data_IF_393534378413
#
_entry.id   IF_393534378413
#
_cell.length_a   1.000
_cell.length_b   1.000
_cell.length_c   1.000
_cell.angle_alpha   90.00
_cell.angle_beta   90.00
_cell.angle_gamma   90.00
#
_symmetry.space_group_name_H-M   'P 1'
#
loop_
_entity.id
_entity.type
_entity.pdbx_description
1 polymer ?
#
# COMPACT_ATOMS: atom_id res chain seq x y z
N UNK A 1 6.35 31.43 -6.16
CA UNK A 1 6.58 29.74 -5.91
C UNK A 1 5.61 28.72 -4.85
N UNK A 2 4.64 28.15 -5.51
CA UNK A 2 3.62 27.23 -4.09
C UNK A 2 4.55 25.91 -4.12
N UNK A 3 4.60 25.31 -2.96
CA UNK A 3 4.75 23.58 -2.75
C UNK A 3 3.68 23.26 -1.75
N UNK A 4 3.35 22.60 -2.27
CA UNK A 4 2.09 21.36 -1.29
C UNK A 4 2.83 19.96 -0.97
N UNK A 5 2.68 20.19 0.49
CA UNK A 5 2.96 18.54 1.24
C UNK A 5 1.49 17.94 1.50
N UNK A 6 1.54 16.38 0.82
CA UNK A 6 0.48 15.22 0.71
C UNK A 6 1.21 14.33 2.31
N UNK A 7 0.25 14.09 2.54
CA UNK A 7 0.09 13.38 3.55
C UNK A 7 -1.36 12.28 4.08
N UNK A 8 -1.06 11.24 3.33
CA UNK A 8 -2.37 10.33 3.08
C UNK A 8 -3.19 9.78 4.76
N UNK A 9 -2.14 9.65 5.14
CA UNK A 9 -2.69 9.01 6.91
C UNK A 9 -3.36 10.42 7.48
N UNK A 10 -3.01 11.50 7.12
CA UNK A 10 -3.54 12.77 8.16
C UNK A 10 -4.99 12.97 7.31
N UNK A 11 -5.44 12.92 6.19
CA UNK A 11 -6.61 12.71 5.91
C UNK A 11 -7.65 11.95 6.30
N UNK A 12 -7.31 10.71 6.88
CA UNK A 12 -8.13 9.76 7.91
C UNK A 12 -9.04 10.16 8.78
N UNK A 13 -8.54 11.41 9.56
CA UNK A 13 -8.87 12.00 10.26
C UNK A 13 -9.65 13.77 9.74
N UNK A 14 -9.15 14.17 8.54
CA UNK A 14 -9.50 15.21 7.95
C UNK A 14 -11.34 15.01 7.27
N UNK A 15 -10.89 14.18 6.13
CA UNK A 15 -12.20 13.94 5.78
C UNK A 15 -12.34 12.38 4.94
N UNK A 16 -13.17 11.88 5.62
CA UNK A 16 -13.46 10.22 5.39
C UNK A 16 -13.98 9.92 3.95
N UNK A 17 -14.52 10.82 3.38
CA UNK A 17 -15.52 10.77 1.81
C UNK A 17 -14.29 10.84 1.17
N UNK A 18 -13.57 11.75 1.17
CA UNK A 18 -12.43 11.78 0.38
C UNK A 18 -11.91 10.15 0.03
N UNK A 19 -11.37 10.02 1.27
CA UNK A 19 -10.86 8.66 1.44
C UNK A 19 -11.21 7.29 0.65
N UNK A 20 -13.16 7.54 0.81
CA UNK A 20 -13.83 6.56 -0.06
C UNK A 20 -14.12 6.69 -1.24
N UNK A 21 -13.58 8.13 -1.74
CA UNK A 21 -13.89 8.24 -3.09
C UNK A 21 -13.08 7.78 -3.44
N UNK A 22 -11.62 8.27 -3.45
CA UNK A 22 -10.00 7.89 -3.73
C UNK A 22 -9.81 6.29 -4.30
N UNK A 23 -10.53 5.62 -3.14
CA UNK A 23 -10.81 4.02 -2.81
C UNK A 23 -11.38 3.76 -4.12
N UNK A 24 -12.84 4.27 -4.35
CA UNK A 24 -13.70 4.12 -5.39
C UNK A 24 -13.09 3.98 -7.06
N UNK A 25 -12.39 5.12 -6.60
CA UNK A 25 -11.64 5.50 -8.32
C UNK A 25 -10.58 4.87 -8.38
N UNK A 26 -9.58 3.96 -7.44
CA UNK A 26 -8.84 3.06 -7.82
C UNK A 26 -9.43 1.85 -7.90
N UNK A 27 -10.55 1.38 -7.36
CA UNK A 27 -10.90 0.14 -7.95
C UNK A 27 -11.09 0.29 -9.36
N UNK A 28 -11.80 0.89 -9.70
CA UNK A 28 -12.50 1.28 -10.85
C UNK A 28 -11.35 1.25 -12.25
N UNK A 29 -10.13 1.82 -11.91
CA UNK A 29 -9.05 2.15 -12.84
C UNK A 29 -8.38 1.05 -12.65
N UNK A 30 -8.06 -0.17 -11.25
CA UNK A 30 -7.98 -1.54 -11.49
C UNK A 30 -8.72 -1.94 -12.57
N UNK A 31 -10.02 -2.31 -11.99
CA UNK A 31 -11.31 -3.09 -12.92
C UNK A 31 -11.47 -2.79 -14.53
N UNK A 32 -10.43 -1.56 -15.02
CA UNK A 32 -10.89 -1.06 -16.43
C UNK A 32 -9.25 -1.67 -16.76
N UNK A 33 -8.37 -2.45 -16.17
CA UNK A 33 -6.83 -2.85 -16.34
C UNK A 33 -5.71 -1.38 -16.46
N UNK A 34 -6.38 -0.09 -16.25
CA UNK A 34 -5.20 0.95 -15.87
C UNK A 34 -4.30 0.62 -15.10
N UNK A 35 -4.34 0.57 -14.14
CA UNK A 35 -3.63 0.19 -13.19
C UNK A 35 -2.97 -1.82 -12.60
N UNK A 36 -2.00 -1.65 -12.69
CA UNK A 36 -0.98 -3.07 -12.48
C UNK A 36 -0.18 -2.78 -11.43
N UNK A 37 -1.28 -3.32 -10.24
CA UNK A 37 -0.67 -3.84 -8.50
C UNK A 37 0.81 -4.37 -8.81
N UNK A 38 1.96 -3.76 -8.19
CA UNK A 38 3.05 -3.81 -8.13
C UNK A 38 3.57 -4.63 -6.54
N UNK A 39 2.88 -5.95 -6.73
CA UNK A 39 3.85 -7.06 -5.26
C UNK A 39 5.06 -7.37 -5.75
N UNK A 40 6.34 -6.51 -5.12
CA UNK A 40 7.67 -7.10 -5.62
C UNK A 40 8.06 -8.02 -5.00
N UNK A 41 7.26 -8.43 -3.24
CA UNK A 41 8.59 -9.08 -2.01
C UNK A 41 7.03 -9.72 -1.49
N UNK A 42 6.91 -11.25 -1.44
CA UNK A 42 6.17 -11.73 -0.40
C UNK A 42 6.82 -12.18 0.91
N UNK A 43 6.35 -12.71 1.62
CA UNK A 43 7.07 -13.26 2.62
C UNK A 43 5.70 -13.73 4.10
N UNK A 44 5.68 -14.70 4.48
CA UNK A 44 4.87 -15.09 5.68
C UNK A 44 5.24 -14.74 6.78
N UNK A 45 4.35 -14.62 7.76
CA UNK A 45 3.99 -13.91 9.03
C UNK A 45 5.19 -14.00 9.74
N UNK A 46 5.87 -15.36 9.84
CA UNK A 46 6.85 -15.50 10.81
C UNK A 46 8.25 -14.78 10.50
N UNK A 47 8.02 -14.17 8.72
CA UNK A 47 9.26 -13.69 8.53
C UNK A 47 9.25 -11.81 8.49
N UNK A 48 8.07 -11.19 9.83
CA UNK A 48 7.62 -9.97 9.59
C UNK A 48 9.49 -9.61 10.28
N UNK A 49 10.32 -9.59 10.84
CA UNK A 49 11.41 -9.15 11.07
C UNK A 49 12.31 -8.97 10.10
N UNK A 50 12.68 -9.70 9.44
CA UNK A 50 13.33 -10.07 8.15
C UNK A 50 12.92 -8.94 7.37
N UNK A 51 11.37 -8.93 6.77
CA UNK A 51 11.21 -8.49 6.05
C UNK A 51 10.99 -6.84 6.13
N UNK A 52 10.62 -6.44 7.82
CA UNK A 52 11.31 -4.75 8.22
C UNK A 52 12.69 -4.15 8.07
N UNK A 53 13.61 -5.55 8.13
CA UNK A 53 14.93 -5.01 8.33
C UNK A 53 15.35 -5.31 6.64
N UNK A 54 14.70 -6.01 5.43
CA UNK A 54 15.29 -5.78 4.17
C UNK A 54 14.26 -4.30 3.80
N UNK A 55 13.28 -3.88 4.18
CA UNK A 55 12.57 -2.51 3.96
C UNK A 55 13.28 -1.23 4.59
N UNK A 56 13.99 -1.31 5.55
CA UNK A 56 14.69 -0.06 6.27
C UNK A 56 16.17 0.20 5.04
N UNK A 57 16.76 -1.06 4.73
CA UNK A 57 17.58 -0.89 3.97
C UNK A 57 17.47 -0.60 2.50
N UNK A 58 15.92 -0.13 2.00
CA UNK A 58 16.05 -0.28 0.67
C UNK A 58 16.16 -1.49 0.21
N UNK A 59 15.59 -2.29 0.46
CA UNK A 59 16.32 -3.85 0.14
C UNK A 59 14.80 -4.39 -0.89
N UNK A 60 13.80 -3.81 -0.88
CA UNK A 60 12.68 -3.97 -1.16
C UNK A 60 12.64 -2.84 -2.22
N UNK A 61 12.33 -3.05 -3.75
CA UNK A 61 11.89 -2.20 -4.75
C UNK A 61 10.62 -2.40 -5.17
N UNK A 62 9.40 -1.72 -4.80
CA UNK A 62 7.98 -2.02 -5.03
C UNK A 62 7.17 -2.15 -3.12
N UNK A 63 5.86 -2.53 -3.87
CA UNK A 63 5.06 -3.17 -2.66
C UNK A 63 5.73 -4.90 -1.88
N UNK A 64 6.07 -4.82 -0.60
CA UNK A 64 6.64 -6.10 0.03
C UNK A 64 4.77 -6.42 1.06
N UNK A 65 4.27 -7.73 0.46
CA UNK A 65 3.13 -8.29 1.56
C UNK A 65 3.52 -8.96 2.35
N UNK A 66 2.96 -9.42 3.50
CA UNK A 66 3.06 -10.47 3.71
C UNK A 66 1.30 -11.42 4.06
N UNK A 67 2.05 -12.62 3.85
CA UNK A 67 0.52 -13.63 3.71
C UNK A 67 0.55 -14.20 4.90
N UNK A 68 -0.70 -14.27 5.32
CA UNK A 68 -1.28 -14.96 6.67
C UNK A 68 -2.04 -16.38 6.52
N UNK A 69 -1.49 -16.94 6.21
CA UNK A 69 -2.14 -19.12 6.34
C UNK A 69 -3.35 -18.61 6.66
N UNK A 70 -4.78 -18.31 6.10
CA UNK A 70 -6.01 -18.37 6.59
C UNK A 70 -6.07 -19.88 6.62
N UNK A 71 -6.04 -20.52 8.06
CA UNK A 71 -6.56 -21.96 8.03
C UNK A 71 -8.09 -21.60 7.64
N UNK A 72 -8.69 -22.21 7.27
CA UNK A 72 -9.72 -21.98 6.72
C UNK A 72 -10.75 -23.44 7.63
#
# INVERSE_FOLDING_TARGET
MSAVGVAWGAFLDIDRDLMSHASREIAAMHGAGLLRPLVSAKFEFENIPEALHLLSRGGIRGKAVITLETSA
#
